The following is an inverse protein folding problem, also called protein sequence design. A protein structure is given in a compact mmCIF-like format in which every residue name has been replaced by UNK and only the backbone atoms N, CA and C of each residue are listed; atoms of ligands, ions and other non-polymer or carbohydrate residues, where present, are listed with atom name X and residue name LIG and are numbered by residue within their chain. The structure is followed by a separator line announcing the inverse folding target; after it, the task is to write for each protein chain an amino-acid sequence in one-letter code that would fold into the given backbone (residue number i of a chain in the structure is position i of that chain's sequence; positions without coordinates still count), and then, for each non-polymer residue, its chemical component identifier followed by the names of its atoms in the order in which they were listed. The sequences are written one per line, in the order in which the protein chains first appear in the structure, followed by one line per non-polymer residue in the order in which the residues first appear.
data_IF_942359929520
#
_entry.id   IF_942359929520
#
_cell.length_a   1.000
_cell.length_b   1.000
_cell.length_c   1.000
_cell.angle_alpha   90.00
_cell.angle_beta   90.00
_cell.angle_gamma   90.00
#
_symmetry.space_group_name_H-M   'P 1'
#
loop_
_entity.id
_entity.type
_entity.pdbx_description
1 polymer ?
#
# COMPACT_ATOMS: atom_id res chain seq x y z
N UNK A 1 13.92 40.14 31.77
CA UNK A 1 13.40 41.09 32.86
C UNK A 1 13.63 40.89 33.96
N UNK A 2 14.76 39.70 34.79
CA UNK A 2 15.41 40.01 35.83
C UNK A 2 16.21 40.69 36.37
N UNK A 3 17.33 41.48 35.08
CA UNK A 3 18.31 42.52 35.52
C UNK A 3 17.33 43.62 35.80
N UNK A 4 16.20 44.09 35.05
CA UNK A 4 15.63 45.42 35.78
C UNK A 4 15.02 45.13 37.32
N UNK A 5 14.58 43.78 37.78
CA UNK A 5 14.06 44.15 38.82
C UNK A 5 15.01 43.70 40.34
N UNK A 6 16.31 43.32 39.40
CA UNK A 6 17.64 43.32 39.94
C UNK A 6 18.14 44.57 40.84
N UNK A 7 17.90 45.75 39.81
CA UNK A 7 18.89 46.95 39.86
C UNK A 7 17.29 47.69 40.88
N UNK A 8 16.10 47.34 40.42
CA UNK A 8 14.95 48.00 41.74
C UNK A 8 15.20 47.72 43.02
N UNK A 9 15.50 46.32 42.90
CA UNK A 9 15.69 45.88 44.63
C UNK A 9 16.99 46.25 45.37
N UNK A 10 18.41 46.52 44.53
CA UNK A 10 19.62 46.77 44.85
C UNK A 10 19.36 48.43 45.05
N UNK A 11 18.26 49.21 44.29
CA UNK A 11 18.26 50.65 44.38
C UNK A 11 18.04 50.88 45.76
N UNK A 12 16.40 50.27 46.48
CA UNK A 12 15.54 50.28 46.99
C UNK A 12 16.97 49.68 48.80
N UNK A 13 17.11 49.04 48.44
CA UNK A 13 18.40 48.42 49.67
C UNK A 13 19.36 49.82 49.73
N UNK A 14 19.62 49.98 49.15
CA UNK A 14 20.92 50.93 48.79
C UNK A 14 20.24 52.16 49.29
N UNK A 15 19.65 52.98 49.06
CA UNK A 15 18.39 53.95 49.55
C UNK A 15 18.12 53.72 51.16
N UNK A 16 17.56 53.04 51.62
CA UNK A 16 17.59 51.96 52.95
C UNK A 16 18.49 52.07 53.58
N UNK A 17 19.99 51.79 53.31
CA UNK A 17 21.15 51.47 53.95
C UNK A 17 21.63 53.36 54.20
N UNK A 18 21.76 53.97 53.01
CA UNK A 18 22.00 55.57 52.83
C UNK A 18 21.17 56.01 54.26
N UNK A 19 19.58 55.68 54.10
CA UNK A 19 19.11 56.47 54.83
C UNK A 19 19.26 56.15 56.20
N UNK A 20 19.60 54.83 56.68
CA UNK A 20 19.77 54.09 57.71
C UNK A 20 20.99 55.23 58.16
N UNK A 21 22.46 55.04 57.42
CA UNK A 21 23.70 55.88 57.81
C UNK A 21 23.13 56.83 58.21
N UNK A 22 22.75 58.01 57.20
CA UNK A 22 22.73 59.19 57.60
C UNK A 22 21.55 59.39 58.86
N UNK A 23 20.15 58.41 59.11
CA UNK A 23 19.70 58.84 60.67
C UNK A 23 21.11 58.68 61.67
N UNK A 24 21.90 57.34 61.56
CA UNK A 24 22.93 57.04 62.48
C UNK A 24 23.84 58.49 62.75
N UNK A 25 24.28 58.84 62.01
CA UNK A 25 25.08 59.66 61.87
C UNK A 25 24.90 60.90 62.81
N UNK A 26 23.17 61.74 62.09
CA UNK A 26 22.43 62.26 63.04
C UNK A 26 22.38 62.30 64.38
N UNK A 27 21.96 61.12 64.74
CA UNK A 27 21.96 60.90 65.93
C UNK A 27 23.53 60.83 66.71
N UNK A 28 25.00 60.54 66.40
CA UNK A 28 25.91 60.66 66.84
C UNK A 28 26.28 61.89 67.11
N UNK A 29 25.80 62.92 65.80
CA UNK A 29 25.72 64.25 65.60
C UNK A 29 25.37 65.30 66.98
N UNK A 30 23.87 64.50 66.99
CA UNK A 30 23.09 65.14 68.18
C UNK A 30 23.03 65.03 69.83
N UNK A 31 24.10 63.70 70.18
CA UNK A 31 24.14 63.55 71.53
C UNK A 31 23.27 62.50 71.67
N UNK A 32 21.69 62.30 71.76
CA UNK A 32 21.21 61.55 71.88
C UNK A 32 21.37 60.52 72.15
N UNK A 33 21.54 59.68 73.06
CA UNK A 33 21.92 58.21 73.20
C UNK A 33 20.49 57.57 73.36
N UNK A 34 20.59 56.78 72.38
CA UNK A 34 18.64 56.00 72.17
C UNK A 34 18.98 54.50 73.10
N UNK A 35 18.15 54.34 74.10
CA UNK A 35 18.28 53.13 74.75
C UNK A 35 18.23 51.61 73.79
N UNK A 36 18.81 50.80 74.24
CA UNK A 36 18.90 49.65 73.25
C UNK A 36 17.78 48.72 73.17
N UNK A 37 16.85 49.13 73.56
CA UNK A 37 15.28 48.37 73.56
C UNK A 37 14.67 49.16 72.26
N UNK A 38 15.17 50.46 71.97
CA UNK A 38 14.19 51.12 70.71
C UNK A 38 15.26 50.59 69.37
N UNK A 39 16.35 50.31 69.64
CA UNK A 39 17.19 49.62 68.20
C UNK A 39 16.69 48.87 67.79
N UNK A 40 16.36 47.51 68.96
CA UNK A 40 16.04 46.65 68.94
C UNK A 40 14.53 46.31 68.26
N UNK A 41 13.62 47.50 68.65
CA UNK A 41 12.37 47.58 68.44
C UNK A 41 12.60 48.41 67.28
N UNK A 42 13.18 49.11 66.31
CA UNK A 42 13.15 49.40 65.33
C UNK A 42 13.69 48.33 64.09
N UNK A 43 14.99 47.89 64.89
CA UNK A 43 15.63 46.55 64.14
C UNK A 43 14.18 45.27 63.86
N UNK A 44 13.72 44.98 64.94
CA UNK A 44 12.31 44.10 64.43
C UNK A 44 11.46 44.37 63.80
N UNK A 45 10.71 45.53 63.69
CA UNK A 45 9.66 46.22 62.72
C UNK A 45 10.37 45.88 61.37
N UNK A 46 11.50 46.12 61.02
CA UNK A 46 11.95 46.53 59.71
C UNK A 46 13.07 44.93 59.73
N UNK A 47 13.17 44.31 59.93
CA UNK A 47 13.51 42.92 60.09
C UNK A 47 12.16 41.89 59.24
N UNK A 48 10.80 42.24 59.96
CA UNK A 48 9.19 42.28 59.67
C UNK A 48 8.99 42.39 58.60
N UNK A 49 9.02 43.61 58.00
CA UNK A 49 8.95 43.81 56.60
C UNK A 49 9.83 43.44 55.34
N UNK A 50 11.41 43.22 55.76
CA UNK A 50 11.94 42.53 55.04
C UNK A 50 11.81 41.35 54.65
N UNK A 51 11.49 40.77 55.61
CA UNK A 51 10.89 39.14 55.42
C UNK A 51 9.49 38.69 54.77
N UNK A 52 8.58 40.17 54.97
CA UNK A 52 7.43 39.93 54.26
C UNK A 52 7.81 40.31 52.64
N UNK A 53 8.62 40.98 52.44
CA UNK A 53 8.40 41.26 50.97
C UNK A 53 9.75 40.21 50.41
N UNK A 54 10.49 39.30 51.42
CA UNK A 54 10.72 38.56 50.40
C UNK A 54 10.19 37.50 50.26
N UNK A 55 9.06 36.76 51.12
CA UNK A 55 8.28 36.34 50.93
C UNK A 55 7.04 36.37 50.08
N UNK A 56 6.87 37.86 50.03
CA UNK A 56 6.01 38.22 48.60
C UNK A 56 6.53 37.89 46.89
N UNK A 57 7.99 38.40 47.08
CA UNK A 57 8.76 38.17 45.82
C UNK A 57 8.95 36.67 45.55
N UNK A 58 9.19 35.40 46.67
CA UNK A 58 9.71 34.32 45.93
C UNK A 58 8.48 34.00 45.99
N UNK A 59 7.03 34.27 46.56
CA UNK A 59 5.28 33.52 45.96
C UNK A 59 5.71 34.00 44.77
N UNK A 60 5.58 35.54 44.22
CA UNK A 60 5.19 36.14 42.73
C UNK A 60 6.50 35.34 41.89
N UNK A 61 7.51 34.81 42.18
CA UNK A 61 9.02 34.28 41.51
C UNK A 61 8.18 32.80 41.13
N UNK A 62 7.42 32.25 41.57
CA UNK A 62 6.51 30.86 42.10
C UNK A 62 5.41 30.69 41.41
N UNK A 63 4.76 31.90 41.38
CA UNK A 63 3.34 31.67 40.58
C UNK A 63 3.70 32.30 38.81
N UNK A 64 4.59 33.09 39.03
CA UNK A 64 5.33 33.17 37.97
C UNK A 64 5.73 32.00 36.74
N UNK A 65 6.40 30.95 37.82
CA UNK A 65 7.06 30.11 36.82
C UNK A 65 6.60 28.69 36.80
N UNK A 66 5.62 28.86 37.73
CA UNK A 66 4.19 28.05 37.68
C UNK A 66 3.54 28.08 36.30
N UNK A 67 3.27 29.73 35.79
CA UNK A 67 2.28 30.42 35.00
C UNK A 67 3.33 29.66 33.78
N UNK A 68 4.93 29.73 33.17
CA UNK A 68 5.39 29.29 32.37
C UNK A 68 5.32 28.21 32.29
N UNK A 69 5.57 27.22 33.45
CA UNK A 69 5.71 26.05 33.04
C UNK A 69 4.60 25.38 32.14
N UNK A 70 3.02 26.20 33.29
CA UNK A 70 2.06 25.40 32.14
C UNK A 70 1.55 26.13 30.69
N UNK A 71 2.13 27.14 30.38
CA UNK A 71 2.40 27.75 29.05
C UNK A 71 3.20 26.99 28.40
N UNK A 72 3.83 26.27 28.87
CA UNK A 72 5.17 25.33 27.72
C UNK A 72 4.59 24.29 27.66
N UNK A 73 3.51 23.29 28.71
CA UNK A 73 2.97 22.11 28.54
C UNK A 73 2.13 21.81 27.62
N UNK A 74 1.01 23.31 27.64
CA UNK A 74 -0.17 23.34 26.73
C UNK A 74 0.66 23.82 25.56
N UNK A 75 1.98 24.33 25.13
CA UNK A 75 2.42 23.85 23.93
C UNK A 75 2.64 22.93 23.57
N UNK A 76 3.81 22.29 24.13
CA UNK A 76 4.38 20.91 24.58
C UNK A 76 3.32 19.67 23.74
N UNK A 77 1.57 19.50 24.71
CA UNK A 77 0.51 18.95 24.24
C UNK A 77 0.20 19.24 22.83
N UNK A 78 0.24 20.78 22.28
CA UNK A 78 -0.70 21.03 21.54
C UNK A 78 0.09 20.59 19.78
N UNK A 79 1.78 20.97 19.93
CA UNK A 79 2.92 20.29 18.88
C UNK A 79 2.90 19.13 18.87
N UNK A 80 2.61 17.97 19.98
CA UNK A 80 2.72 16.77 19.86
C UNK A 80 1.47 15.97 19.43
N UNK A 81 0.14 16.77 19.53
CA UNK A 81 -1.32 16.59 18.82
C UNK A 81 -1.16 16.95 16.70
N UNK A 82 -0.32 17.64 17.24
CA UNK A 82 -0.42 18.25 15.60
C UNK A 82 0.50 17.41 14.71
N UNK A 83 1.66 17.06 15.37
CA UNK A 83 3.00 15.98 15.26
C UNK A 83 2.03 14.31 14.78
N UNK A 84 1.30 14.42 15.71
CA UNK A 84 0.45 13.15 15.38
C UNK A 84 -0.75 13.34 14.02
N UNK A 85 -0.95 14.37 14.39
CA UNK A 85 -2.04 14.70 13.03
C UNK A 85 -1.49 14.48 11.51
N UNK A 86 -0.41 15.10 11.51
CA UNK A 86 0.57 14.80 10.39
C UNK A 86 0.88 13.68 10.06
N UNK A 87 1.51 12.81 11.12
CA UNK A 87 1.66 11.15 11.03
C UNK A 87 0.80 10.51 10.80
N UNK A 88 -0.72 10.45 11.28
CA UNK A 88 -1.46 9.51 11.31
C UNK A 88 -2.16 10.31 9.24
N UNK A 89 -2.13 11.33 8.96
CA UNK A 89 -2.22 12.07 7.65
C UNK A 89 -1.50 11.60 6.61
N UNK A 90 0.03 11.16 7.35
CA UNK A 90 1.18 10.65 6.08
C UNK A 90 1.25 9.03 5.87
N UNK A 91 0.52 8.33 7.10
CA UNK A 91 0.40 6.87 7.21
C UNK A 91 -0.80 6.82 6.38
N UNK A 92 -1.75 7.22 6.70
CA UNK A 92 -3.24 7.44 5.25
C UNK A 92 -3.02 7.12 3.68
N UNK A 93 -1.92 8.25 3.85
CA UNK A 93 -1.59 8.61 2.53
C UNK A 93 -0.77 7.60 2.12
N UNK A 94 -0.14 6.58 2.81
CA UNK A 94 1.14 5.46 2.17
C UNK A 94 0.36 4.35 2.22
N UNK A 95 -0.66 4.10 3.31
CA UNK A 95 -1.57 3.34 3.02
C UNK A 95 -2.34 3.65 1.62
N UNK A 96 -2.94 4.39 1.22
CA UNK A 96 -3.37 4.94 -0.14
C UNK A 96 -2.24 4.49 -1.69
N UNK A 97 -1.32 4.54 -1.46
CA UNK A 97 -0.65 4.82 -2.45
C UNK A 97 0.28 2.67 -2.53
N UNK A 98 0.18 2.09 -1.13
CA UNK A 98 0.39 0.78 -1.53
C UNK A 98 -0.73 0.10 -1.77
N UNK A 99 -2.13 0.29 -1.59
CA UNK A 99 -3.27 -0.09 -2.09
C UNK A 99 -3.34 0.27 -3.53
N UNK A 100 -3.12 1.16 -4.18
CA UNK A 100 -2.89 1.92 -5.46
C UNK A 100 -2.14 0.56 -6.24
N UNK A 101 -1.05 0.62 -5.78
CA UNK A 101 0.28 -0.54 -5.84
C UNK A 101 -0.45 -1.85 -6.61
N UNK A 102 -1.19 -2.32 -5.29
CA UNK A 102 -1.22 -3.81 -5.19
C UNK A 102 -2.63 -3.92 -6.18
N UNK A 103 -3.58 -3.17 -6.76
CA UNK A 103 -4.38 -2.79 -7.22
C UNK A 103 -3.81 -3.08 -8.69
N UNK A 104 -2.61 -2.21 -9.13
CA UNK A 104 -1.49 -2.06 -10.52
C UNK A 104 -0.86 -3.28 -10.76
N UNK A 105 -0.26 -3.85 -10.03
CA UNK A 105 0.43 -5.41 -9.99
C UNK A 105 -0.46 -6.54 -10.04
N UNK A 106 -1.74 -6.28 -9.33
CA UNK A 106 -2.71 -7.60 -9.52
C UNK A 106 -3.27 -7.31 -11.12
N UNK A 107 -3.55 -6.09 -11.52
CA UNK A 107 -4.31 -5.82 -12.73
C UNK A 107 -3.08 -6.58 -14.16
N UNK A 108 -1.59 -6.16 -13.71
CA UNK A 108 -0.57 -6.53 -14.41
C UNK A 108 -0.28 -7.94 -14.51
N UNK A 109 -0.48 -8.58 -13.52
CA UNK A 109 -0.33 -10.52 -13.69
C UNK A 109 -1.93 -11.01 -14.31
N UNK A 110 -2.57 -10.31 -13.95
CA UNK A 110 -4.08 -10.84 -14.82
C UNK A 110 -3.91 -11.15 -16.11
N UNK A 111 -3.58 -9.84 -16.25
CA UNK A 111 -3.06 -10.04 -18.21
C UNK A 111 -1.72 -10.81 -18.53
N UNK A 112 -0.62 -10.77 -17.69
CA UNK A 112 0.85 -11.99 -18.14
C UNK A 112 0.01 -13.05 -18.04
N UNK A 113 -0.98 -13.32 -17.03
CA UNK A 113 -2.11 -14.70 -17.25
C UNK A 113 -2.52 -15.00 -18.56
N UNK A 114 -3.09 -14.06 -19.04
CA UNK A 114 -3.96 -14.30 -20.00
C UNK A 114 -3.16 -14.24 -21.35
N UNK A 115 -2.33 -13.48 -21.73
CA UNK A 115 -1.20 -13.31 -22.70
C UNK A 115 -0.18 -15.04 -22.47
N UNK A 116 0.23 -15.43 -21.57
CA UNK A 116 0.84 -16.69 -21.21
C UNK A 116 -0.26 -17.59 -21.76
N UNK A 117 -1.53 -17.77 -21.46
CA UNK A 117 -2.44 -18.39 -21.99
C UNK A 117 -2.46 -18.61 -23.86
N UNK A 118 -2.52 -17.03 -24.20
CA UNK A 118 -2.48 -16.72 -25.94
C UNK A 118 -1.48 -17.24 -26.02
N UNK A 119 -0.32 -17.55 -25.65
CA UNK A 119 0.73 -17.85 -26.23
C UNK A 119 1.22 -19.16 -26.33
N UNK A 120 0.18 -20.19 -25.27
CA UNK A 120 0.51 -21.55 -25.65
C UNK A 120 -0.40 -22.29 -26.06
N UNK A 121 -1.91 -20.61 -26.02
CA UNK A 121 -2.94 -21.31 -27.39
C UNK A 121 -2.13 -21.29 -29.20
N UNK A 122 -1.17 -20.63 -29.24
CA UNK A 122 -0.86 -20.35 -30.86
C UNK A 122 0.24 -21.54 -31.24
N UNK A 123 0.96 -22.42 -30.09
CA UNK A 123 1.53 -23.19 -30.02
C UNK A 123 0.70 -24.28 -30.23
N UNK A 124 -0.20 -24.59 -29.49
CA UNK A 124 -1.69 -25.69 -30.07
C UNK A 124 -2.28 -25.61 -31.22
N UNK A 125 -1.81 -24.31 -31.34
CA UNK A 125 -3.08 -24.22 -32.67
C UNK A 125 -2.38 -24.51 -33.95
N UNK A 126 -0.97 -24.10 -33.58
CA UNK A 126 0.10 -24.52 -34.73
C UNK A 126 -0.05 -26.28 -34.66
N UNK A 127 0.43 -27.06 -33.27
CA UNK A 127 0.17 -28.51 -33.77
C UNK A 127 -0.95 -29.66 -34.24
N UNK A 128 -2.07 -28.74 -33.81
CA UNK A 128 -3.74 -28.96 -34.25
C UNK A 128 -3.49 -28.80 -35.91
N UNK A 129 -2.95 -27.97 -36.46
CA UNK A 129 -3.32 -27.63 -38.02
C UNK A 129 -2.09 -28.77 -38.55
N UNK A 130 -1.55 -29.30 -38.28
CA UNK A 130 -0.40 -30.36 -38.56
C UNK A 130 -0.73 -31.53 -38.48
N UNK A 131 -2.06 -31.82 -37.39
CA UNK A 131 -2.63 -33.10 -37.37
C UNK A 131 -3.91 -33.00 -38.28
N UNK A 132 -4.29 -32.11 -38.60
CA UNK A 132 -5.45 -32.03 -39.19
C UNK A 132 -5.10 -32.27 -40.64
N UNK A 133 -4.06 -31.22 -41.19
CA UNK A 133 -3.64 -31.31 -42.08
C UNK A 133 -3.13 -32.47 -43.22
N UNK A 134 -2.46 -33.18 -41.98
CA UNK A 134 -2.12 -34.66 -42.04
C UNK A 134 -3.11 -35.96 -42.23
N UNK A 135 -4.30 -35.63 -41.66
CA UNK A 135 -5.39 -36.43 -41.74
C UNK A 135 -6.48 -35.80 -42.37
N UNK A 136 -6.85 -35.01 -43.12
CA UNK A 136 -7.71 -34.62 -44.29
C UNK A 136 -7.40 -35.42 -45.58
N UNK A 137 -6.10 -35.72 -45.98
CA UNK A 137 -6.37 -36.53 -46.93
C UNK A 137 -6.23 -38.02 -46.63
N UNK A 138 -6.43 -37.99 -45.33
CA UNK A 138 -6.85 -39.63 -45.17
C UNK A 138 -7.81 -40.18 -44.65
N UNK A 139 -9.03 -39.12 -44.85
CA UNK A 139 -10.57 -39.10 -44.44
C UNK A 139 -10.93 -40.14 -45.37
N UNK A 140 -11.65 -41.04 -44.55
CA UNK A 140 -12.32 -41.99 -45.22
C UNK A 140 -11.37 -42.83 -46.44
N UNK A 141 -10.53 -43.37 -45.97
CA UNK A 141 -9.37 -44.23 -46.27
C UNK A 141 -8.63 -45.24 -45.21
N UNK A 142 -7.99 -46.44 -45.28
CA UNK A 142 -7.74 -47.29 -44.49
C UNK A 142 -6.39 -46.75 -44.23
N UNK A 143 -5.67 -46.38 -43.13
CA UNK A 143 -4.45 -45.91 -43.10
C UNK A 143 -3.69 -47.02 -42.81
N UNK A 144 -2.43 -46.35 -43.71
CA UNK A 144 -1.20 -47.64 -43.78
C UNK A 144 -0.71 -47.12 -42.38
N UNK A 145 0.08 -48.37 -41.80
CA UNK A 145 1.19 -48.33 -40.81
C UNK A 145 2.11 -47.15 -40.49
N UNK A 146 2.80 -46.61 -41.57
CA UNK A 146 3.63 -45.44 -41.63
C UNK A 146 2.92 -44.35 -41.52
N UNK A 147 1.54 -44.13 -42.20
CA UNK A 147 0.90 -43.34 -41.87
C UNK A 147 0.07 -43.16 -40.20
N UNK A 148 -0.19 -44.12 -39.79
CA UNK A 148 -0.60 -44.33 -38.33
C UNK A 148 0.52 -43.97 -37.47
N UNK A 149 1.77 -44.40 -37.57
CA UNK A 149 3.01 -43.39 -36.90
C UNK A 149 3.62 -42.24 -36.98
N UNK A 150 2.85 -41.64 -38.11
CA UNK A 150 3.24 -39.98 -38.48
C UNK A 150 2.41 -39.48 -37.32
N UNK A 151 1.08 -39.56 -37.65
CA UNK A 151 -0.29 -39.39 -36.92
C UNK A 151 0.01 -39.53 -35.45
N UNK A 152 0.50 -40.71 -34.41
CA UNK A 152 0.85 -40.87 -33.50
C UNK A 152 2.06 -39.95 -32.71
N UNK A 153 2.71 -40.24 -33.79
CA UNK A 153 4.37 -38.77 -33.45
C UNK A 153 3.44 -37.38 -33.22
N UNK A 154 2.84 -36.40 -33.88
CA UNK A 154 2.49 -35.50 -34.30
C UNK A 154 1.40 -35.49 -32.95
N UNK A 155 0.58 -36.26 -32.49
CA UNK A 155 -0.46 -36.98 -31.71
C UNK A 155 0.27 -36.32 -29.83
N UNK A 156 1.67 -36.84 -30.16
CA UNK A 156 2.48 -36.66 -28.64
C UNK A 156 2.89 -35.19 -28.44
N UNK A 157 3.09 -34.43 -29.69
CA UNK A 157 3.22 -33.46 -29.54
C UNK A 157 2.32 -32.27 -29.17
N UNK A 158 1.09 -32.54 -30.31
CA UNK A 158 0.31 -31.99 -29.40
C UNK A 158 -0.20 -31.90 -27.85
N UNK A 159 -0.40 -33.58 -27.74
CA UNK A 159 -0.71 -33.68 -26.14
C UNK A 159 0.24 -32.84 -25.11
N UNK A 160 1.16 -32.91 -25.95
CA UNK A 160 2.06 -31.85 -24.42
C UNK A 160 2.09 -30.27 -24.85
N UNK A 161 1.40 -30.17 -25.68
CA UNK A 161 1.05 -28.15 -26.35
C UNK A 161 -0.27 -28.32 -25.55
N UNK A 162 -1.44 -29.25 -25.29
CA UNK A 162 -2.72 -29.50 -25.05
C UNK A 162 -2.58 -29.58 -23.32
N UNK A 163 -1.44 -30.09 -22.71
CA UNK A 163 -1.45 -29.75 -21.60
C UNK A 163 -0.98 -28.73 -20.81
N UNK A 164 -0.09 -28.21 -21.37
CA UNK A 164 0.61 -26.40 -20.81
C UNK A 164 -0.81 -25.76 -21.40
N UNK A 165 -1.68 -25.68 -22.46
CA UNK A 165 -2.57 -24.92 -22.41
C UNK A 165 -3.59 -24.82 -21.25
N UNK A 166 -4.10 -26.22 -21.10
CA UNK A 166 -4.86 -26.16 -19.82
C UNK A 166 -4.13 -25.75 -18.21
N UNK A 167 -3.04 -26.05 -17.98
CA UNK A 167 -2.59 -25.46 -17.16
C UNK A 167 -2.62 -24.06 -16.87
N UNK A 168 -2.37 -23.58 -18.12
CA UNK A 168 -2.38 -21.79 -18.67
C UNK A 168 -3.90 -21.19 -18.49
N UNK A 169 -5.06 -22.16 -19.31
CA UNK A 169 -6.34 -21.47 -18.63
C UNK A 169 -6.91 -21.59 -16.81
N UNK A 170 -5.86 -23.28 -16.28
CA UNK A 170 -6.46 -23.01 -15.30
C UNK A 170 -5.59 -21.79 -14.15
N UNK A 171 -4.74 -21.67 -14.77
CA UNK A 171 -3.85 -20.48 -13.70
C UNK A 171 -4.71 -19.24 -13.71
N UNK A 172 -4.82 -18.51 -15.03
CA UNK A 172 -5.92 -17.82 -15.57
C UNK A 172 -7.31 -17.89 -15.03
N UNK A 173 -8.00 -18.44 -15.05
CA UNK A 173 -9.09 -18.33 -14.02
C UNK A 173 -9.07 -18.82 -12.74
N UNK A 174 -8.04 -18.68 -12.03
CA UNK A 174 -7.78 -18.49 -10.54
C UNK A 174 -7.10 -17.06 -10.21
N UNK A 175 -6.47 -16.58 -11.23
CA UNK A 175 -5.97 -14.90 -11.66
C UNK A 175 -6.79 -13.70 -11.67
N UNK A 176 -7.72 -13.64 -12.81
CA UNK A 176 -8.61 -13.13 -13.53
C UNK A 176 -9.52 -13.52 -12.55
N UNK A 177 -10.10 -12.29 -11.93
CA UNK A 177 -11.34 -11.59 -11.12
C UNK A 177 -12.40 -11.10 -12.10
N UNK A 178 -12.03 -10.59 -13.03
CA UNK A 178 -13.17 -9.74 -14.13
C UNK A 178 -14.17 -10.72 -14.79
N UNK A 179 -15.37 -10.43 -14.34
CA UNK A 179 -16.53 -11.50 -14.81
C UNK A 179 -16.48 -11.74 -16.07
N UNK A 180 -16.57 -11.13 -17.10
CA UNK A 180 -16.71 -10.85 -18.15
C UNK A 180 -15.43 -11.52 -19.16
N UNK A 181 -14.10 -11.47 -18.51
CA UNK A 181 -12.80 -12.02 -19.33
C UNK A 181 -12.94 -13.78 -18.69
N UNK A 182 -13.38 -13.89 -17.68
CA UNK A 182 -13.53 -14.74 -16.92
C UNK A 182 -14.21 -16.23 -17.93
N UNK A 183 -15.14 -15.32 -17.71
CA UNK A 183 -16.76 -16.20 -19.54
C UNK A 183 -15.56 -16.89 -20.55
N UNK A 184 -15.12 -15.84 -20.53
CA UNK A 184 -14.54 -16.12 -21.98
C UNK A 184 -13.57 -17.11 -21.73
N UNK A 185 -12.45 -17.61 -20.75
CA UNK A 185 -11.91 -18.26 -20.48
C UNK A 185 -12.17 -19.40 -20.25
N UNK A 186 -13.79 -19.27 -19.81
CA UNK A 186 -14.23 -20.87 -19.41
C UNK A 186 -14.79 -21.35 -20.58
N UNK A 187 -15.12 -20.54 -21.69
CA UNK A 187 -15.59 -20.85 -22.69
C UNK A 187 -14.03 -21.60 -24.04
N UNK A 188 -13.04 -20.76 -23.52
CA UNK A 188 -11.72 -21.10 -24.60
C UNK A 188 -11.82 -22.68 -23.49
N UNK A 189 -11.39 -23.03 -22.20
CA UNK A 189 -11.26 -23.81 -22.06
C UNK A 189 -12.33 -25.61 -21.89
N UNK A 190 -13.55 -24.84 -22.16
CA UNK A 190 -14.52 -26.10 -22.61
C UNK A 190 -14.48 -26.63 -24.49
N UNK A 191 -13.77 -25.45 -25.16
CA UNK A 191 -13.60 -25.32 -26.71
C UNK A 191 -12.27 -26.19 -27.14
N UNK A 192 -11.14 -26.12 -25.78
CA UNK A 192 -9.91 -26.77 -26.14
C UNK A 192 -10.19 -28.53 -25.63
N UNK A 193 -11.18 -28.29 -24.35
CA UNK A 193 -11.35 -29.76 -24.10
C UNK A 193 -12.02 -30.78 -25.19
N UNK A 194 -13.48 -29.94 -25.69
CA UNK A 194 -13.92 -30.58 -26.92
C UNK A 194 -12.49 -30.74 -28.20
N UNK A 195 -12.13 -30.15 -28.38
CA UNK A 195 -11.10 -30.10 -29.61
C UNK A 195 -10.09 -31.16 -29.47
N UNK A 196 -9.90 -31.55 -27.58
CA UNK A 196 -9.50 -32.80 -27.16
C UNK A 196 -9.75 -33.78 -27.67
N UNK A 197 -10.92 -33.70 -27.70
CA UNK A 197 -12.09 -35.53 -27.53
C UNK A 197 -11.99 -35.63 -28.55
N UNK A 198 -11.81 -34.46 -29.90
CA UNK A 198 -11.81 -35.21 -31.60
C UNK A 198 -10.27 -35.17 -32.05
N UNK A 199 -9.78 -34.67 -31.24
CA UNK A 199 -7.77 -35.36 -31.77
C UNK A 199 -7.59 -36.63 -31.20
N UNK A 200 -8.00 -36.98 -30.10
CA UNK A 200 -8.13 -38.12 -29.75
C UNK A 200 -8.62 -39.43 -30.14
N UNK A 201 -9.72 -39.33 -30.51
CA UNK A 201 -10.74 -40.05 -31.59
C UNK A 201 -10.05 -40.00 -32.80
N UNK A 202 -9.41 -39.08 -33.41
CA UNK A 202 -8.56 -39.28 -34.52
C UNK A 202 -7.45 -40.17 -34.24
N UNK A 203 -6.32 -40.05 -33.05
CA UNK A 203 -5.44 -40.31 -32.50
C UNK A 203 -5.84 -42.07 -32.00
N UNK A 204 -6.60 -42.55 -31.92
CA UNK A 204 -6.97 -44.01 -31.98
C UNK A 204 -7.80 -44.46 -32.54
N UNK A 205 -8.43 -44.17 -33.91
CA UNK A 205 -8.74 -44.53 -34.71
C UNK A 205 -7.21 -44.72 -35.74
N UNK A 206 -6.50 -43.70 -36.18
CA UNK A 206 -5.16 -43.75 -36.71
C UNK A 206 -4.70 -44.96 -36.47
N UNK A 207 -4.26 -44.94 -34.78
CA UNK A 207 -3.07 -46.04 -33.99
C UNK A 207 -3.34 -47.63 -34.24
N UNK A 208 -4.92 -47.34 -34.72
CA UNK A 208 -5.60 -49.35 -34.51
C UNK A 208 -5.61 -49.21 -36.52
N UNK A 209 -5.02 -48.67 -37.20
CA UNK A 209 -5.08 -48.72 -38.85
C UNK A 209 -6.62 -48.52 -39.40
N UNK A 210 -7.56 -47.38 -38.48
CA UNK A 210 -8.98 -47.51 -38.68
C UNK A 210 -9.32 -46.98 -39.78
N UNK A 211 -10.17 -46.09 -40.61
CA UNK A 211 -10.96 -45.54 -41.32
C UNK A 211 -11.09 -43.90 -40.26
N UNK A 212 -10.69 -43.24 -40.60
CA UNK A 212 -11.10 -41.56 -39.77
C UNK A 212 -12.46 -41.55 -40.60
N UNK A 213 -13.20 -40.94 -39.87
CA UNK A 213 -14.83 -40.39 -40.26
C UNK A 213 -14.50 -38.43 -40.50
N UNK A 214 -15.02 -38.38 -41.62
CA UNK A 214 -14.86 -37.59 -42.12
C UNK A 214 -15.94 -36.35 -40.87
N UNK A 215 -16.60 -36.84 -40.35
CA UNK A 215 -17.17 -35.99 -39.21
C UNK A 215 -16.54 -35.49 -38.52
N UNK A 216 -16.00 -36.66 -37.45
CA UNK A 216 -14.82 -36.07 -36.68
C UNK A 216 -13.83 -34.99 -36.78
N UNK A 217 -13.11 -35.31 -37.79
CA UNK A 217 -12.18 -33.92 -38.72
C UNK A 217 -12.67 -32.47 -38.76
N UNK A 218 -14.03 -32.45 -39.52
CA UNK A 218 -15.13 -31.30 -39.91
C UNK A 218 -14.81 -30.68 -37.77
N UNK A 219 -15.46 -31.70 -36.99
CA UNK A 219 -15.93 -31.08 -35.69
C UNK A 219 -14.42 -30.46 -35.29
N UNK A 220 -13.30 -31.59 -35.31
CA UNK A 220 -11.69 -30.77 -34.92
C UNK A 220 -11.68 -29.49 -35.68
N UNK A 221 -11.84 -28.80 -36.86
CA UNK A 221 -11.42 -27.79 -37.86
C UNK A 221 -12.60 -26.78 -37.06
N UNK A 222 -14.13 -27.31 -36.75
CA UNK A 222 -14.69 -26.35 -35.96
C UNK A 222 -14.01 -25.68 -34.63
N UNK A 223 -14.14 -26.75 -33.84
CA UNK A 223 -13.04 -26.22 -32.96
C UNK A 223 -12.04 -25.24 -32.50
N UNK A 224 -11.13 -26.04 -33.15
CA UNK A 224 -9.88 -25.19 -33.67
C UNK A 224 -10.13 -23.85 -34.21
N UNK A 225 -11.15 -23.64 -35.09
CA UNK A 225 -11.17 -22.28 -35.34
C UNK A 225 -12.09 -21.22 -34.80
N UNK A 226 -13.38 -21.68 -33.57
CA UNK A 226 -13.70 -21.11 -32.67
C UNK A 226 -13.22 -20.89 -31.35
N UNK A 227 -12.18 -21.87 -30.88
CA UNK A 227 -11.12 -21.90 -30.05
C UNK A 227 -9.94 -20.50 -30.09
N UNK A 228 -9.56 -20.44 -31.64
CA UNK A 228 -8.83 -19.14 -31.78
C UNK A 228 -9.54 -18.03 -32.05
N UNK A 229 -10.78 -17.35 -32.45
CA UNK A 229 -11.92 -16.88 -32.28
C UNK A 229 -12.01 -16.26 -30.79
N UNK A 230 -12.26 -17.66 -29.58
CA UNK A 230 -12.26 -16.91 -28.77
C UNK A 230 -11.16 -16.72 -27.67
N UNK A 231 -10.02 -17.44 -28.61
CA UNK A 231 -8.83 -16.56 -27.62
C UNK A 231 -7.82 -15.11 -27.77
N UNK A 232 -8.65 -14.49 -28.98
CA UNK A 232 -8.26 -13.35 -29.58
C UNK A 232 -9.45 -12.30 -28.98
N UNK A 233 -10.75 -12.89 -28.59
CA UNK A 233 -11.73 -12.20 -28.12
C UNK A 233 -10.97 -12.05 -26.26
N UNK A 234 -10.32 -13.33 -26.16
CA UNK A 234 -9.96 -13.14 -24.41
C UNK A 234 -8.69 -12.13 -24.75
N UNK A 235 -7.75 -11.49 -25.91
CA UNK A 235 -6.88 -11.04 -25.32
C UNK A 235 -7.18 -9.50 -25.47
N UNK A 236 -8.53 -8.98 -26.31
CA UNK A 236 -8.86 -8.13 -26.63
C UNK A 236 -9.44 -7.20 -25.58
N UNK A 237 -10.19 -8.55 -24.69
CA UNK A 237 -10.74 -8.04 -23.71
C UNK A 237 -10.04 -7.79 -22.32
N UNK A 238 -8.84 -8.98 -22.09
CA UNK A 238 -7.88 -8.28 -20.99
C UNK A 238 -7.07 -7.02 -21.56
N UNK A 239 -6.65 -6.65 -22.78
CA UNK A 239 -6.29 -5.37 -23.16
C UNK A 239 -7.17 -4.01 -22.88
N UNK A 240 -8.36 -4.22 -23.24
CA UNK A 240 -9.16 -3.07 -22.59
C UNK A 240 -9.53 -2.65 -21.36
N UNK A 241 -9.39 -3.91 -20.35
CA UNK A 241 -9.34 -3.75 -18.61
C UNK A 241 -7.91 -2.78 -18.42
N UNK A 242 -7.31 -2.96 -19.23
CA UNK A 242 -6.01 -1.84 -19.18
C UNK A 242 -6.16 -0.61 -19.39
N UNK A 243 -7.31 -0.24 -19.92
CA UNK A 243 -7.65 1.25 -19.95
C UNK A 243 -8.06 2.16 -19.31
N UNK A 244 -9.10 1.16 -18.56
CA UNK A 244 -10.22 1.67 -17.62
C UNK A 244 -9.16 2.57 -16.26
N UNK A 245 -9.48 3.71 -16.46
CA UNK A 245 -8.44 4.67 -15.44
C UNK A 245 -9.17 4.24 -13.94
N UNK A 246 -7.71 3.89 -12.83
CA UNK A 246 -8.47 3.41 -11.48
C UNK A 246 -9.28 4.92 -11.01
N UNK A 247 -10.12 5.37 -11.12
CA UNK A 247 -10.78 6.32 -11.01
C UNK A 247 -12.28 6.36 -10.78
N UNK A 248 -12.88 5.65 -11.70
CA UNK A 248 -14.59 5.42 -11.95
C UNK A 248 -15.13 5.10 -10.48
N UNK A 249 -14.76 4.45 -9.45
CA UNK A 249 -14.88 3.36 -8.41
C UNK A 249 -15.31 4.29 -7.19
N UNK A 250 -15.20 5.58 -6.93
CA UNK A 250 -15.24 6.14 -5.54
C UNK A 250 -15.85 7.21 -5.20
N UNK A 251 -17.19 7.12 -6.09
CA UNK A 251 -18.03 8.63 -6.21
C UNK A 251 -19.78 8.06 -5.78
N UNK A 252 -19.26 7.36 -4.74
CA UNK A 252 -21.22 7.03 -3.78
C UNK A 252 -20.74 6.69 -2.49
#
# INVERSE_FOLDING_TARGET
MLKKIAYGAGLLIGVLLVSLLAYYLFALATGTTFNETQWAAAGAWFGGLMTFGAVSVAVWQTNNANKQARDGEDKAASEAAKAEDRHNAELAAANQRTLDQIDVQWRRDQIACVVAAYGTYNVLRFESDKIVDSVKVLVNKTITPDQAHKVTSLFQKWEASFIEINNAYAAANITVSNQPTREILIECDKLASNLAREIQSIHSNASRCREIDGDTVKNAMSFHDRLGFKAEELLNAARDNLNVPANQGTSS
#
